data_IF_991905798223
#
_entry.id   IF_991905798223
#
_cell.length_a   1.000
_cell.length_b   1.000
_cell.length_c   1.000
_cell.angle_alpha   90.00
_cell.angle_beta   90.00
_cell.angle_gamma   90.00
#
_symmetry.space_group_name_H-M   'P 1'
#
loop_
_entity.id
_entity.type
_entity.pdbx_description
1 polymer ?
#
# COMPACT_ATOMS: atom_id res chain seq x y z
N UNK A 1 4.36 -7.38 7.53
CA UNK A 1 4.94 -8.33 7.17
C UNK A 1 5.56 -7.65 5.33
N UNK A 2 7.02 -8.12 5.62
CA UNK A 2 7.41 -7.64 3.95
C UNK A 2 7.51 -9.09 2.87
N UNK A 3 6.80 -8.78 1.90
CA UNK A 3 6.88 -9.66 1.20
C UNK A 3 8.41 -9.92 0.09
N UNK A 4 8.93 -10.66 0.20
CA UNK A 4 10.20 -10.92 -0.79
C UNK A 4 9.52 -11.09 -2.27
N UNK A 5 10.33 -10.61 -3.43
CA UNK A 5 10.46 -10.35 -4.60
C UNK A 5 9.46 -12.28 -5.46
N UNK A 6 10.17 -13.34 -4.77
CA UNK A 6 9.27 -14.65 -5.19
C UNK A 6 7.95 -14.79 -4.69
N UNK A 7 7.60 -14.61 -3.06
CA UNK A 7 6.46 -14.13 -2.71
C UNK A 7 5.60 -13.41 -3.54
N UNK A 8 6.01 -11.93 -4.22
CA UNK A 8 5.43 -11.13 -4.68
C UNK A 8 4.77 -12.18 -5.88
N UNK A 9 5.60 -12.62 -6.54
CA UNK A 9 5.93 -13.25 -8.11
C UNK A 9 4.88 -14.54 -7.80
N UNK A 10 5.06 -15.02 -6.91
CA UNK A 10 3.98 -16.62 -6.79
C UNK A 10 2.44 -16.20 -6.55
N UNK A 11 2.22 -14.98 -5.81
CA UNK A 11 0.99 -14.19 -5.82
C UNK A 11 0.73 -13.81 -6.82
N UNK A 12 1.51 -13.10 -7.52
CA UNK A 12 1.21 -12.60 -8.43
C UNK A 12 0.30 -13.24 -9.99
N UNK A 13 1.06 -14.92 -10.06
CA UNK A 13 1.16 -15.56 -11.01
C UNK A 13 -0.13 -16.66 -10.51
N UNK A 14 -0.44 -16.95 -9.12
CA UNK A 14 -1.62 -17.60 -8.83
C UNK A 14 -3.28 -16.66 -9.01
N UNK A 15 -3.07 -15.42 -8.80
CA UNK A 15 -4.19 -14.72 -8.86
C UNK A 15 -4.61 -13.90 -10.25
N UNK A 16 -3.13 -14.02 -11.04
CA UNK A 16 -3.80 -12.96 -12.94
C UNK A 16 -4.07 -12.35 -12.51
N UNK A 17 -3.80 -11.25 -13.46
CA UNK A 17 -3.47 -9.89 -13.73
C UNK A 17 -5.12 -9.06 -13.16
N UNK A 18 -5.60 -9.24 -13.42
CA UNK A 18 -7.41 -8.54 -12.82
C UNK A 18 -7.20 -8.64 -11.33
N UNK A 19 -6.81 -9.76 -10.51
CA UNK A 19 -7.24 -9.74 -9.34
C UNK A 19 -5.94 -9.47 -8.40
N UNK A 20 -4.53 -9.68 -9.30
CA UNK A 20 -3.18 -9.11 -8.85
C UNK A 20 -3.48 -7.45 -8.64
N UNK A 21 -4.30 -6.97 -9.58
CA UNK A 21 -4.22 -5.11 -9.14
C UNK A 21 -4.77 -4.75 -8.04
N UNK A 22 -5.37 -5.78 -7.67
CA UNK A 22 -6.03 -5.20 -6.13
C UNK A 22 -5.46 -5.44 -4.83
N UNK A 23 -4.10 -6.17 -4.92
CA UNK A 23 -3.49 -7.07 -3.60
C UNK A 23 -2.19 -5.86 -3.25
N UNK A 24 -1.94 -4.16 -4.24
CA UNK A 24 -1.53 -3.09 -3.66
C UNK A 24 -2.24 -1.79 -3.25
N UNK A 25 -2.49 -1.23 -2.05
CA UNK A 25 -3.12 -0.21 -1.82
C UNK A 25 -1.88 0.86 -1.77
N UNK A 26 -1.72 1.81 -2.77
CA UNK A 26 -0.48 2.95 -3.02
C UNK A 26 -1.21 4.00 -2.24
N UNK A 27 -0.48 4.85 -1.30
CA UNK A 27 -1.59 6.32 -1.08
C UNK A 27 -0.18 7.37 -0.71
N UNK A 28 -0.86 7.69 -2.31
CA UNK A 28 -0.09 9.28 -2.49
C UNK A 28 -0.62 10.42 -1.95
N UNK A 29 -0.91 10.96 -0.55
CA UNK A 29 -1.48 12.36 -0.13
C UNK A 29 -0.75 13.07 0.40
N UNK A 30 -0.80 14.15 -0.12
CA UNK A 30 -0.02 15.52 0.69
C UNK A 30 -0.71 15.53 2.16
N UNK A 31 -0.06 15.91 2.74
CA UNK A 31 0.26 16.39 4.84
C UNK A 31 -1.02 17.12 4.73
N UNK A 32 -2.10 17.14 5.68
CA UNK A 32 -2.61 18.31 5.76
C UNK A 32 -1.78 19.54 6.58
N UNK A 33 -0.35 19.25 6.91
CA UNK A 33 0.26 20.82 7.64
C UNK A 33 1.67 20.06 7.65
N UNK A 34 2.76 21.10 7.75
CA UNK A 34 3.81 21.20 7.05
C UNK A 34 4.97 20.23 7.85
N UNK A 35 4.20 20.60 9.38
CA UNK A 35 4.98 20.72 10.58
C UNK A 35 4.22 19.53 11.51
N UNK A 36 2.58 18.63 10.91
CA UNK A 36 2.19 17.72 11.79
C UNK A 36 1.13 17.03 10.65
N UNK A 37 2.17 15.68 10.08
CA UNK A 37 1.39 14.96 8.89
C UNK A 37 0.15 14.66 9.14
N UNK A 38 -0.22 14.04 10.43
CA UNK A 38 -1.70 13.61 10.51
C UNK A 38 -1.86 13.66 12.21
N UNK A 39 -2.05 14.64 13.11
CA UNK A 39 -2.04 14.75 14.55
C UNK A 39 -2.91 14.20 15.23
N UNK A 40 -4.30 14.13 14.30
CA UNK A 40 -5.55 13.26 14.93
C UNK A 40 -5.76 12.22 14.61
N UNK A 41 -4.98 11.67 13.27
CA UNK A 41 -5.00 10.40 12.51
C UNK A 41 -6.19 10.75 11.68
N UNK A 42 -6.30 11.48 11.48
CA UNK A 42 -7.86 11.55 10.01
C UNK A 42 -7.61 11.04 8.84
N UNK A 43 -6.86 11.13 8.23
CA UNK A 43 -6.30 10.11 7.22
C UNK A 43 -5.50 8.72 7.47
N UNK A 44 -5.27 8.37 8.48
CA UNK A 44 -5.26 7.35 9.28
C UNK A 44 -6.14 6.64 9.20
N UNK A 45 -7.31 6.95 10.12
CA UNK A 45 -8.27 6.52 10.47
C UNK A 45 -9.34 6.03 8.69
N UNK A 46 -9.22 6.65 8.01
CA UNK A 46 -9.80 6.84 6.79
C UNK A 46 -9.00 5.64 6.11
N UNK A 47 -7.80 5.12 5.93
CA UNK A 47 -7.09 4.27 5.17
C UNK A 47 -6.93 3.34 6.38
N UNK A 48 -7.32 3.30 7.72
CA UNK A 48 -7.39 2.07 8.56
C UNK A 48 -8.85 1.48 8.18
N UNK A 49 -9.77 2.32 7.98
CA UNK A 49 -11.02 1.65 7.45
C UNK A 49 -11.41 1.22 5.68
N UNK A 50 -10.75 1.30 4.85
CA UNK A 50 -9.71 0.84 3.87
C UNK A 50 -9.87 -0.10 4.30
N UNK A 51 -9.05 -0.56 5.08
CA UNK A 51 -7.99 -2.10 5.47
C UNK A 51 -9.00 -2.72 5.97
N UNK A 52 -9.88 -2.71 6.73
CA UNK A 52 -11.08 -3.66 7.46
C UNK A 52 -11.88 -3.68 6.56
N UNK A 53 -12.37 -2.80 5.86
CA UNK A 53 -13.10 -3.17 4.10
C UNK A 53 -12.28 -4.19 3.44
N UNK A 54 -11.13 -3.80 3.01
CA UNK A 54 -10.34 -4.71 1.94
C UNK A 54 -10.06 -5.87 2.63
N UNK A 55 -9.59 -6.20 3.76
CA UNK A 55 -9.40 -7.51 4.34
C UNK A 55 -10.90 -8.41 4.63
N UNK A 56 -11.61 -7.42 5.01
CA UNK A 56 -12.81 -7.77 5.40
C UNK A 56 -13.31 -7.83 7.23
N UNK A 57 -12.29 -7.39 7.66
CA UNK A 57 -12.40 -7.29 9.15
C UNK A 57 -13.57 -6.53 9.79
N UNK A 58 -14.10 -5.46 9.22
CA UNK A 58 -15.11 -4.84 9.45
C UNK A 58 -16.36 -5.44 10.45
N UNK A 59 -16.67 -6.97 10.35
CA UNK A 59 -17.60 -7.86 11.06
C UNK A 59 -18.81 -7.59 10.71
N UNK A 60 -19.25 -6.33 9.67
CA UNK A 60 -20.61 -6.05 9.12
C UNK A 60 -20.96 -6.77 7.94
N UNK A 61 -20.13 -7.57 7.42
CA UNK A 61 -20.94 -8.67 6.37
C UNK A 61 -20.06 -10.21 6.89
N UNK A 62 -21.08 -11.18 6.45
CA UNK A 62 -20.96 -12.73 7.01
C UNK A 62 -20.38 -13.20 5.50
N UNK A 63 -19.77 -12.05 4.49
CA UNK A 63 -19.23 -12.87 3.45
C UNK A 63 -17.32 -12.42 3.75
N UNK A 64 -16.52 -12.94 3.04
CA UNK A 64 -15.05 -13.03 3.05
C UNK A 64 -15.00 -11.21 1.86
N UNK A 65 -14.38 -10.47 1.89
CA UNK A 65 -13.84 -9.78 1.14
C UNK A 65 -13.90 -10.08 -0.40
N UNK A 66 -13.70 -9.40 -1.33
CA UNK A 66 -13.81 -10.71 -2.46
C UNK A 66 -11.93 -10.89 -2.53
N UNK A 67 -11.03 -10.15 -1.92
CA UNK A 67 -9.47 -10.56 -1.94
C UNK A 67 -9.70 -12.25 -1.21
N UNK A 68 -10.26 -11.82 -0.29
CA UNK A 68 -9.89 -13.09 0.84
C UNK A 68 -10.55 -14.17 0.17
N UNK A 69 -11.93 -14.03 -0.10
CA UNK A 69 -12.45 -15.01 -1.16
C UNK A 69 -11.27 -15.43 -2.12
N UNK A 70 -10.56 -14.90 -3.13
CA UNK A 70 -9.79 -14.85 -4.05
C UNK A 70 -8.60 -15.29 -4.04
N UNK A 71 -7.91 -15.18 -2.04
CA UNK A 71 -6.68 -15.95 -1.85
C UNK A 71 -7.43 -17.21 -1.14
N UNK A 72 -8.49 -17.73 -0.77
CA UNK A 72 -8.79 -19.04 -0.57
C UNK A 72 -8.90 -19.90 -1.70
N UNK A 73 -9.69 -19.43 -2.71
CA UNK A 73 -10.11 -20.02 -3.88
C UNK A 73 -8.47 -20.58 -4.71
N UNK A 74 -7.49 -19.85 -4.11
CA UNK A 74 -6.40 -20.02 -4.82
C UNK A 74 -5.46 -21.16 -3.64
N UNK A 75 -5.81 -20.92 -2.43
CA UNK A 75 -4.89 -21.89 -1.74
C UNK A 75 -4.09 -21.15 -1.09
N UNK A 76 -3.80 -19.78 -0.94
CA UNK A 76 -3.03 -18.57 -0.59
C UNK A 76 -2.75 -18.38 0.48
N UNK A 77 -3.95 -18.78 1.14
CA UNK A 77 -3.95 -18.34 2.88
C UNK A 77 -4.82 -17.07 2.55
N UNK A 78 -4.75 -16.47 4.14
CA UNK A 78 -5.21 -15.24 4.54
C UNK A 78 -4.38 -13.97 3.69
N UNK A 79 -4.72 -12.93 3.12
CA UNK A 79 -4.29 -11.93 2.07
C UNK A 79 -3.74 -10.99 3.47
N UNK A 80 -2.48 -10.33 3.13
CA UNK A 80 -2.07 -8.93 4.50
C UNK A 80 -2.20 -7.80 3.59
N UNK A 81 -2.06 -6.87 4.46
CA UNK A 81 -2.62 -5.33 3.52
C UNK A 81 -1.17 -4.62 3.65
N UNK A 82 -0.95 -4.21 2.65
CA UNK A 82 0.72 -3.57 1.94
C UNK A 82 0.51 -2.11 2.17
N UNK A 83 0.34 -1.36 2.86
CA UNK A 83 0.24 0.05 2.56
C UNK A 83 2.07 0.58 1.83
N UNK A 84 2.23 1.29 1.04
CA UNK A 84 3.14 2.39 0.80
C UNK A 84 2.28 3.35 0.91
N UNK A 85 3.40 4.56 2.04
CA UNK A 85 2.95 5.37 2.19
C UNK A 85 4.15 6.21 1.56
N UNK A 86 4.01 7.28 0.42
CA UNK A 86 5.06 7.62 -0.64
C UNK A 86 5.87 8.28 -0.16
N UNK A 87 5.60 9.93 -0.23
CA UNK A 87 5.96 11.22 0.69
C UNK A 87 6.69 11.07 2.50
N UNK A 88 5.91 9.84 2.82
CA UNK A 88 6.28 9.48 3.95
C UNK A 88 7.13 8.53 4.45
N UNK A 89 7.72 8.01 3.89
CA UNK A 89 8.97 7.35 3.49
C UNK A 89 10.03 7.97 3.14
N UNK A 90 10.15 9.36 3.02
CA UNK A 90 11.41 9.86 2.29
C UNK A 90 11.85 10.58 3.56
N UNK A 91 13.27 11.03 3.35
CA UNK A 91 13.91 11.80 4.78
C UNK A 91 12.89 13.29 4.95
N UNK A 92 12.25 13.83 6.30
CA UNK A 92 11.59 14.55 5.88
C UNK A 92 12.66 16.23 6.83
N UNK A 93 12.21 17.44 6.80
CA UNK A 93 13.49 18.14 7.37
C UNK A 93 13.13 18.03 8.81
N UNK A 94 14.11 18.08 9.89
CA UNK A 94 15.58 18.85 8.90
C UNK A 94 16.26 17.79 8.80
N UNK A 95 16.72 17.40 7.32
CA UNK A 95 17.46 16.65 6.86
C UNK A 95 19.02 16.57 7.03
N UNK A 96 20.54 15.77 7.27
CA UNK A 96 21.23 15.69 7.95
C UNK A 96 22.20 14.57 7.02
N UNK A 97 23.55 14.92 6.52
CA UNK A 97 23.98 13.84 5.85
C UNK A 97 23.93 13.65 5.03
N UNK A 98 23.63 12.31 4.92
CA UNK A 98 23.47 10.93 3.61
C UNK A 98 21.90 11.89 3.28
N UNK A 99 21.26 11.92 3.80
CA UNK A 99 19.73 12.44 3.99
C UNK A 99 19.32 13.08 2.90
N UNK A 100 20.44 14.09 2.80
CA UNK A 100 20.36 15.46 1.86
C UNK A 100 19.75 15.00 0.27
N UNK A 101 21.40 13.53 0.24
CA UNK A 101 21.75 13.39 -0.91
C UNK A 101 20.69 11.84 -1.03
N UNK A 102 19.24 11.37 -0.91
CA UNK A 102 18.94 10.30 -0.79
C UNK A 102 17.62 11.08 -0.78
N UNK A 103 17.19 12.44 -0.41
CA UNK A 103 15.67 12.64 -0.58
C UNK A 103 15.31 12.77 -1.93
N UNK A 104 15.89 13.10 -2.86
CA UNK A 104 15.55 13.35 -4.61
C UNK A 104 15.56 12.49 -5.09
N UNK A 105 16.61 11.45 -5.34
CA UNK A 105 16.36 9.79 -5.25
C UNK A 105 15.31 9.51 -5.08
N UNK A 106 15.05 9.29 -3.75
CA UNK A 106 13.70 8.68 -3.10
C UNK A 106 12.37 9.04 -3.78
N UNK A 107 12.33 10.43 -3.69
CA UNK A 107 11.33 11.08 -4.22
C UNK A 107 11.50 10.63 -5.83
N UNK A 108 12.46 10.52 -6.37
CA UNK A 108 11.81 9.91 -7.58
C UNK A 108 11.82 8.73 -7.77
N UNK A 109 11.76 8.00 -7.03
CA UNK A 109 11.69 6.70 -6.97
C UNK A 109 10.57 6.29 -6.85
N UNK A 110 9.72 7.27 -5.69
CA UNK A 110 8.06 6.90 -5.24
C UNK A 110 7.51 7.37 -6.52
N UNK A 111 8.04 8.06 -7.19
CA UNK A 111 6.89 8.83 -8.91
C UNK A 111 6.16 7.27 -9.68
N UNK A 112 7.29 6.32 -9.34
CA UNK A 112 7.51 4.83 -10.43
C UNK A 112 6.05 4.17 -10.36
N UNK A 113 5.94 4.17 -8.74
CA UNK A 113 4.50 3.47 -8.54
C UNK A 113 3.39 4.33 -8.79
N UNK A 114 3.09 5.22 -9.87
CA UNK A 114 1.93 5.83 -9.71
C UNK A 114 1.40 6.32 -10.94
N UNK A 115 2.62 5.93 -12.21
CA UNK A 115 2.55 6.14 -13.41
C UNK A 115 2.87 5.34 -14.55
N UNK A 116 3.54 3.67 -14.06
CA UNK A 116 3.88 2.58 -15.00
C UNK A 116 2.71 2.17 -16.11
N UNK A 117 2.72 2.50 -17.20
CA UNK A 117 1.74 2.23 -18.38
C UNK A 117 0.93 0.69 -17.92
N UNK A 118 1.99 -0.14 -17.64
CA UNK A 118 1.05 -1.15 -16.76
C UNK A 118 0.22 -1.49 -15.64
N UNK A 119 0.19 -0.02 -14.56
CA UNK A 119 -0.80 0.04 -13.39
C UNK A 119 -1.86 0.93 -13.61
N UNK A 120 -2.45 0.87 -14.90
CA UNK A 120 -3.66 1.64 -15.45
C UNK A 120 -4.46 0.83 -16.32
N UNK A 121 -5.77 0.23 -15.73
CA UNK A 121 -6.18 -0.93 -16.39
C UNK A 121 -7.08 0.49 -17.98
#
# INVERSE_FOLDING_TARGET
AFWSAAELRRVAEALGDELFAIVFVALSYRWLKQGHPDPEGFHLDIVAKVAELYLGLSGKVNEPSELCAAFEAKGLGKPDFALFQDFGSLYQHPRVGAECHLFLPGLRASNIWYGHQGSVL
#
